data_IF_280584099290
#
_entry.id   IF_280584099290
#
_cell.length_a   1.000
_cell.length_b   1.000
_cell.length_c   1.000
_cell.angle_alpha   90.00
_cell.angle_beta   90.00
_cell.angle_gamma   90.00
#
_symmetry.space_group_name_H-M   'P 1'
#
loop_
_entity.id
_entity.type
_entity.pdbx_description
1 polymer ?
#
# COMPACT_ATOMS: atom_id res chain seq x y z
N UNK A 1 13.51 29.98 18.05
CA UNK A 1 14.01 29.07 17.18
C UNK A 1 13.26 28.56 16.76
N UNK A 2 12.36 28.44 15.30
CA UNK A 2 11.09 27.04 14.41
C UNK A 2 12.08 26.92 13.69
N UNK A 3 11.99 25.17 13.81
CA UNK A 3 12.78 23.87 12.79
C UNK A 3 11.83 23.96 11.87
N UNK A 4 11.91 24.02 10.29
CA UNK A 4 11.46 23.50 9.50
C UNK A 4 10.78 22.18 9.08
N UNK A 5 10.13 21.80 9.12
CA UNK A 5 10.28 20.15 8.61
C UNK A 5 10.77 19.68 7.45
N UNK A 6 11.31 18.69 6.60
CA UNK A 6 12.04 17.99 5.59
C UNK A 6 11.47 17.00 5.32
N UNK A 7 11.46 16.76 4.40
CA UNK A 7 10.88 15.19 4.15
C UNK A 7 12.17 13.73 4.28
N UNK A 8 12.10 13.74 5.30
CA UNK A 8 13.69 13.01 5.65
C UNK A 8 12.96 11.60 6.19
N UNK A 9 11.84 11.16 6.52
CA UNK A 9 11.99 9.92 7.19
C UNK A 9 10.79 9.04 5.62
N UNK A 10 11.73 8.02 4.89
CA UNK A 10 10.01 6.96 4.62
C UNK A 10 9.54 6.62 5.36
N UNK A 11 8.54 6.53 4.23
CA UNK A 11 7.28 5.26 4.99
C UNK A 11 7.41 3.78 4.99
N UNK A 12 7.62 3.12 6.37
CA UNK A 12 7.59 2.01 7.09
C UNK A 12 6.44 1.27 6.76
N UNK A 13 5.87 0.33 6.23
CA UNK A 13 4.94 -0.77 5.91
C UNK A 13 4.78 -0.90 7.63
N UNK A 14 3.79 -1.63 8.30
CA UNK A 14 3.23 -2.06 9.47
C UNK A 14 4.09 -3.17 9.22
N UNK A 15 3.86 -4.34 8.53
CA UNK A 15 4.41 -6.08 8.65
C UNK A 15 5.05 -6.08 7.31
N UNK A 16 6.14 -6.48 7.72
CA UNK A 16 7.26 -6.90 6.45
C UNK A 16 6.87 -8.23 5.76
N UNK A 17 5.78 -8.84 5.94
CA UNK A 17 4.81 -9.28 5.05
C UNK A 17 3.88 -9.60 4.86
N UNK A 18 2.48 -9.36 4.28
CA UNK A 18 1.33 -9.78 4.26
C UNK A 18 0.87 -11.20 3.33
N UNK A 19 0.31 -11.90 3.81
CA UNK A 19 -0.85 -12.94 3.32
C UNK A 19 -1.67 -12.84 3.80
N UNK A 20 -3.13 -13.93 2.30
CA UNK A 20 -3.99 -13.65 2.28
C UNK A 20 -4.29 -14.77 1.56
N UNK A 21 -5.89 -15.70 2.28
CA UNK A 21 -6.13 -16.56 1.10
C UNK A 21 -7.21 -16.56 0.63
N UNK A 22 -7.42 -16.53 -0.77
CA UNK A 22 -8.50 -15.67 -1.21
C UNK A 22 -9.54 -17.25 -2.03
N UNK A 23 -10.52 -17.18 -2.23
CA UNK A 23 -11.67 -18.44 -2.63
C UNK A 23 -11.04 -18.45 -3.97
N UNK A 24 -11.42 -19.24 -5.25
CA UNK A 24 -10.92 -19.13 -6.00
C UNK A 24 -12.16 -18.63 -7.15
N UNK A 25 -13.41 -18.76 -6.19
CA UNK A 25 -14.66 -18.59 -6.67
C UNK A 25 -15.10 -17.01 -6.21
N UNK A 26 -14.09 -16.27 -5.93
CA UNK A 26 -14.36 -14.69 -5.90
C UNK A 26 -14.56 -14.09 -6.50
N UNK A 27 -15.76 -12.84 -6.36
CA UNK A 27 -15.68 -11.95 -7.38
C UNK A 27 -14.63 -10.83 -7.66
N UNK A 28 -14.42 -10.27 -8.90
CA UNK A 28 -13.93 -9.24 -9.13
C UNK A 28 -14.36 -8.25 -8.29
N UNK A 29 -13.17 -7.52 -7.57
CA UNK A 29 -13.62 -6.29 -6.47
C UNK A 29 -13.97 -6.68 -5.42
N UNK A 30 -13.54 -8.25 -5.03
CA UNK A 30 -13.29 -8.77 -3.47
C UNK A 30 -11.88 -8.28 -3.04
N UNK A 31 -12.28 -7.51 -1.57
CA UNK A 31 -11.13 -7.09 -0.51
C UNK A 31 -10.65 -8.32 -0.16
N UNK A 32 -9.18 -8.07 -0.60
CA UNK A 32 -7.80 -9.23 -0.33
C UNK A 32 -7.48 -8.63 0.97
N UNK A 33 -6.91 -7.46 0.65
CA UNK A 33 -5.70 -7.31 1.80
C UNK A 33 -5.77 -5.24 1.82
N UNK A 34 -5.46 -4.88 3.14
CA UNK A 34 -4.94 -3.74 3.63
C UNK A 34 -3.93 -3.62 3.32
N UNK A 35 -2.94 -2.87 3.26
CA UNK A 35 -1.47 -2.87 4.00
C UNK A 35 -1.16 -1.32 4.51
N UNK A 36 -0.70 -1.31 5.33
CA UNK A 36 -0.73 0.10 5.84
C UNK A 36 1.15 0.60 5.93
N UNK A 37 1.25 1.62 5.47
CA UNK A 37 2.70 2.35 6.09
C UNK A 37 2.64 3.12 7.09
N UNK A 38 3.18 3.80 7.59
CA UNK A 38 3.16 5.34 8.16
C UNK A 38 4.81 6.14 7.90
N UNK A 39 4.61 7.38 8.46
CA UNK A 39 5.60 8.32 7.54
C UNK A 39 5.48 8.69 9.05
N UNK A 40 6.71 9.39 9.53
CA UNK A 40 7.29 9.58 11.24
C UNK A 40 7.05 11.49 10.27
N UNK A 41 7.28 12.31 9.39
CA UNK A 41 7.19 13.13 9.37
C UNK A 41 6.08 13.69 9.67
N UNK A 42 6.12 15.62 9.23
CA UNK A 42 5.01 16.25 9.64
C UNK A 42 3.67 16.17 8.79
N UNK A 43 2.42 16.20 8.97
CA UNK A 43 1.24 15.81 8.42
C UNK A 43 1.13 16.55 6.50
N UNK A 44 2.70 17.50 6.10
CA UNK A 44 2.61 17.59 4.50
C UNK A 44 3.28 17.05 3.93
N UNK A 45 4.59 15.86 4.76
CA UNK A 45 5.52 15.08 4.40
C UNK A 45 4.92 13.58 4.51
N UNK A 46 4.09 13.50 5.57
CA UNK A 46 3.69 11.77 5.71
C UNK A 46 2.49 11.54 4.99
N UNK A 47 2.36 12.24 3.82
CA UNK A 47 1.01 11.42 2.77
C UNK A 47 2.22 9.99 2.24
N UNK A 48 1.30 9.13 2.22
CA UNK A 48 1.79 7.76 1.47
C UNK A 48 0.94 7.50 0.55
N UNK A 49 1.24 7.11 -0.78
CA UNK A 49 0.87 6.25 -1.92
C UNK A 49 1.17 5.29 -2.01
N UNK A 50 0.14 4.29 -2.23
CA UNK A 50 0.56 2.74 -2.67
C UNK A 50 0.60 2.23 -4.21
N UNK A 51 1.02 1.69 -4.62
CA UNK A 51 1.17 1.24 -5.73
C UNK A 51 1.79 -0.66 -5.88
N UNK A 52 1.22 -1.14 -6.70
CA UNK A 52 1.82 -2.39 -6.95
C UNK A 52 2.97 -2.68 -8.21
N UNK A 53 3.88 -3.11 -7.95
CA UNK A 53 4.87 -3.53 -8.69
C UNK A 53 4.57 -4.51 -9.42
N UNK A 54 4.62 -4.56 -10.81
CA UNK A 54 4.41 -5.99 -11.60
C UNK A 54 5.82 -6.27 -12.11
N UNK A 55 6.40 -7.23 -11.51
CA UNK A 55 7.54 -8.10 -12.69
C UNK A 55 7.67 -9.17 -13.48
N UNK A 56 8.80 -9.31 -13.47
CA UNK A 56 8.40 -10.61 -14.66
C UNK A 56 7.91 -11.92 -14.58
N UNK A 57 7.61 -12.08 -13.24
CA UNK A 57 6.83 -13.53 -12.68
C UNK A 57 5.60 -13.15 -11.89
N UNK A 58 4.89 -11.75 -11.68
CA UNK A 58 4.25 -11.49 -11.22
C UNK A 58 3.07 -10.27 -12.17
N UNK A 59 2.48 -10.23 -12.50
CA UNK A 59 1.25 -9.38 -12.64
C UNK A 59 0.43 -8.45 -11.88
N UNK A 60 0.32 -7.35 -11.78
CA UNK A 60 -0.30 -6.47 -11.70
C UNK A 60 -1.88 -6.90 -12.05
N UNK A 61 -2.00 -7.52 -12.80
CA UNK A 61 -3.42 -7.49 -14.01
C UNK A 61 -4.43 -8.36 -12.63
N UNK A 62 -4.10 -8.57 -12.19
CA UNK A 62 -4.94 -9.67 -11.46
C UNK A 62 -5.69 -9.12 -9.69
N UNK A 63 -4.64 -7.80 -9.47
CA UNK A 63 -5.08 -7.78 -8.07
C UNK A 63 -5.04 -5.64 -8.43
N UNK A 64 -5.57 -4.90 -7.92
CA UNK A 64 -5.85 -3.38 -8.19
C UNK A 64 -5.64 -2.99 -6.69
N UNK A 65 -4.79 -1.70 -6.14
CA UNK A 65 -4.72 -1.28 -5.03
C UNK A 65 -5.08 0.29 -5.10
N UNK A 66 -5.82 0.76 -4.24
CA UNK A 66 -6.19 1.91 -3.86
C UNK A 66 -5.21 2.59 -3.60
N UNK A 67 -4.41 3.70 -4.12
CA UNK A 67 -3.07 4.69 -3.92
C UNK A 67 -3.83 5.31 -2.52
N UNK A 68 -4.45 5.70 -1.92
CA UNK A 68 -4.88 6.86 -0.82
C UNK A 68 -5.27 5.46 0.67
N UNK A 69 -5.83 4.29 0.62
CA UNK A 69 -5.87 3.52 1.35
C UNK A 69 -5.03 2.25 1.71
N UNK A 70 -4.46 1.72 0.79
CA UNK A 70 -3.18 0.83 0.53
C UNK A 70 -4.51 -0.48 0.48
N UNK A 71 -5.83 -0.07 0.02
CA UNK A 71 -7.05 -1.16 0.22
C UNK A 71 -6.90 -2.14 -1.53
N UNK A 72 -6.05 -3.73 -1.32
CA UNK A 72 -6.16 -4.34 -2.35
C UNK A 72 -7.21 -5.13 -2.97
N UNK A 73 -7.67 -4.86 -4.00
CA UNK A 73 -8.82 -5.77 -4.66
C UNK A 73 -8.45 -6.35 -5.58
N UNK A 74 -9.45 -7.81 -5.59
CA UNK A 74 -9.42 -8.84 -7.18
C UNK A 74 -9.30 -7.56 -8.32
N UNK A 75 -8.75 -7.86 -9.35
CA UNK A 75 -9.13 -6.93 -10.96
C UNK A 75 -10.10 -8.00 -11.58
#
# INVERSE_FOLDING_TARGET
VFVQDINDNPPVFKKMSYRVVLSETAMIGTPALQVVATDKDSEKNNIVHYQIFSDVQNSSDYFHIDSSSGLILTA
#
